data_IF_240986780122
#
_entry.id   IF_240986780122
#
_cell.length_a   1.000
_cell.length_b   1.000
_cell.length_c   1.000
_cell.angle_alpha   90.00
_cell.angle_beta   90.00
_cell.angle_gamma   90.00
#
_symmetry.space_group_name_H-M   'P 1'
#
loop_
_entity.id
_entity.type
_entity.pdbx_description
1 polymer ?
#
# COMPACT_ATOMS: atom_id res chain seq x y z
N UNK A 1 -42.74 -12.13 59.92
CA UNK A 1 -41.67 -11.89 59.13
C UNK A 1 -40.60 -12.37 58.91
N UNK A 2 -40.46 -13.00 58.48
CA UNK A 2 -39.40 -14.23 57.78
C UNK A 2 -38.61 -13.23 56.47
N UNK A 3 -36.92 -13.07 57.04
CA UNK A 3 -36.11 -12.50 56.18
C UNK A 3 -35.48 -13.79 55.54
N UNK A 4 -35.60 -14.40 54.66
CA UNK A 4 -35.03 -15.17 53.64
C UNK A 4 -33.81 -14.56 53.63
N UNK A 5 -32.93 -15.01 54.22
CA UNK A 5 -31.13 -14.45 53.92
C UNK A 5 -30.79 -15.75 53.01
N UNK A 6 -30.69 -15.05 51.73
CA UNK A 6 -29.79 -15.87 50.80
C UNK A 6 -28.67 -16.58 50.98
N UNK A 7 -28.36 -17.99 50.15
CA UNK A 7 -26.98 -18.66 50.71
C UNK A 7 -26.27 -17.78 49.70
N UNK A 8 -25.05 -18.02 50.63
CA UNK A 8 -23.74 -17.71 49.79
C UNK A 8 -23.12 -17.67 48.84
N UNK A 9 -23.98 -19.33 48.20
CA UNK A 9 -23.91 -19.74 46.75
C UNK A 9 -24.78 -18.77 45.79
N UNK A 10 -25.93 -18.82 46.13
CA UNK A 10 -26.44 -17.84 45.32
C UNK A 10 -26.06 -16.63 45.37
N UNK A 11 -25.20 -16.23 46.15
CA UNK A 11 -24.69 -14.18 46.04
C UNK A 11 -23.59 -14.59 45.15
N UNK A 12 -22.72 -15.80 45.13
CA UNK A 12 -21.52 -15.37 43.96
C UNK A 12 -22.05 -16.09 42.85
N UNK A 13 -23.17 -16.36 42.17
CA UNK A 13 -23.60 -16.95 41.01
C UNK A 13 -24.54 -15.90 41.14
N UNK A 14 -25.21 -14.84 41.53
CA UNK A 14 -25.57 -13.35 41.11
C UNK A 14 -24.34 -12.22 41.03
N UNK A 15 -22.93 -12.22 41.64
CA UNK A 15 -22.32 -11.57 41.66
C UNK A 15 -21.08 -12.03 39.83
N UNK A 16 -21.07 -13.02 40.11
CA UNK A 16 -20.41 -13.72 38.44
C UNK A 16 -21.63 -13.20 37.37
N UNK A 17 -22.95 -13.49 37.28
CA UNK A 17 -23.70 -13.82 36.39
C UNK A 17 -23.58 -11.80 35.78
N UNK A 18 -23.62 -10.69 37.15
CA UNK A 18 -23.76 -9.35 36.77
C UNK A 18 -22.09 -9.29 36.12
N UNK A 19 -21.31 -9.34 36.53
CA UNK A 19 -19.56 -9.36 36.05
C UNK A 19 -19.98 -9.86 34.63
N UNK A 20 -20.87 -10.68 34.03
CA UNK A 20 -20.67 -11.07 32.82
C UNK A 20 -21.02 -10.48 31.87
N UNK A 21 -22.32 -10.14 32.31
CA UNK A 21 -23.27 -9.47 31.34
C UNK A 21 -22.54 -7.45 31.57
N UNK A 22 -22.11 -7.15 32.70
CA UNK A 22 -21.43 -6.14 32.64
C UNK A 22 -20.38 -5.66 31.62
N UNK A 23 -18.94 -6.88 31.40
CA UNK A 23 -18.30 -7.37 29.97
C UNK A 23 -18.60 -7.48 29.15
N UNK A 24 -19.91 -8.35 28.95
CA UNK A 24 -20.47 -7.79 27.28
C UNK A 24 -20.93 -6.78 26.66
N UNK A 25 -21.48 -6.33 28.19
CA UNK A 25 -22.10 -4.99 27.51
C UNK A 25 -21.25 -3.97 27.65
N UNK A 26 -19.72 -3.32 28.50
CA UNK A 26 -18.58 -3.01 27.49
C UNK A 26 -17.83 -3.32 26.34
N UNK A 27 -17.83 -4.89 26.37
CA UNK A 27 -17.53 -5.47 24.25
C UNK A 27 -18.07 -4.30 23.84
N UNK A 28 -19.85 -4.69 23.78
CA UNK A 28 -20.63 -4.35 23.24
C UNK A 28 -20.55 -2.72 22.67
N UNK A 29 -20.23 -1.84 23.64
CA UNK A 29 -20.46 -0.25 23.57
C UNK A 29 -19.21 -0.36 23.38
N UNK A 30 -17.99 -0.95 23.63
CA UNK A 30 -16.64 -0.88 22.69
C UNK A 30 -16.78 -0.99 21.56
N UNK A 31 -17.29 -1.76 21.14
CA UNK A 31 -17.02 -2.45 19.50
C UNK A 31 -18.26 -1.26 18.67
N UNK A 32 -18.89 -0.92 19.28
CA UNK A 32 -20.06 0.22 18.10
C UNK A 32 -19.00 1.77 18.43
N UNK A 33 -18.39 2.07 19.10
CA UNK A 33 -17.56 2.69 19.57
C UNK A 33 -16.58 2.88 18.62
N UNK A 34 -15.73 1.83 18.40
CA UNK A 34 -14.82 1.25 17.29
C UNK A 34 -15.39 1.48 16.19
N UNK A 35 -16.24 0.82 15.33
CA UNK A 35 -17.06 1.16 14.07
C UNK A 35 -17.49 2.59 13.93
N UNK A 36 -18.14 3.40 14.90
CA UNK A 36 -18.18 4.75 14.79
C UNK A 36 -17.44 5.41 14.09
N UNK A 37 -15.90 4.91 15.08
CA UNK A 37 -14.86 5.87 14.67
C UNK A 37 -14.70 5.27 13.58
N UNK A 38 -14.41 4.00 12.48
CA UNK A 38 -14.23 4.02 11.43
C UNK A 38 -15.11 4.33 10.45
N UNK A 39 -16.32 4.55 10.68
CA UNK A 39 -17.17 5.32 9.46
C UNK A 39 -16.74 6.73 9.35
N UNK A 40 -16.45 7.32 10.56
CA UNK A 40 -15.96 9.06 10.63
C UNK A 40 -14.66 8.52 9.81
N UNK A 41 -13.87 8.00 9.74
CA UNK A 41 -12.62 7.75 8.96
C UNK A 41 -13.05 7.80 7.74
N UNK A 42 -13.58 6.85 7.52
CA UNK A 42 -14.44 6.62 5.71
C UNK A 42 -15.13 8.17 5.34
N UNK A 43 -15.77 8.29 5.79
CA UNK A 43 -16.89 9.79 5.55
C UNK A 43 -15.29 10.68 5.59
N UNK A 44 -14.27 11.07 6.09
CA UNK A 44 -13.15 11.91 5.94
C UNK A 44 -12.61 11.30 4.22
N UNK A 45 -11.97 10.27 4.15
CA UNK A 45 -11.38 10.23 3.41
C UNK A 45 -12.21 9.97 2.55
N UNK A 46 -13.48 9.94 2.17
CA UNK A 46 -14.59 9.95 0.66
C UNK A 46 -14.68 11.40 0.91
N UNK A 47 -14.76 12.36 2.01
CA UNK A 47 -14.89 13.55 1.42
C UNK A 47 -12.96 14.73 0.42
N UNK A 48 -12.57 13.71 1.10
CA UNK A 48 -11.09 14.47 0.63
C UNK A 48 -11.00 13.77 -0.31
N UNK A 49 -11.15 12.56 -1.08
CA UNK A 49 -11.41 12.14 -2.55
C UNK A 49 -12.45 12.63 -3.63
N UNK A 50 -13.52 13.22 -2.88
CA UNK A 50 -14.39 13.74 -3.94
C UNK A 50 -13.61 15.13 -3.92
N UNK A 51 -13.55 15.92 -2.93
CA UNK A 51 -13.06 16.85 -3.13
C UNK A 51 -11.48 17.23 -4.12
N UNK A 52 -11.05 16.29 -4.45
CA UNK A 52 -9.58 16.07 -5.41
C UNK A 52 -10.64 15.94 -6.52
N UNK A 53 -11.71 15.13 -6.78
CA UNK A 53 -11.71 14.93 -8.05
C UNK A 53 -12.24 16.21 -8.59
N UNK A 54 -12.37 17.30 -7.95
CA UNK A 54 -12.84 19.23 -8.57
C UNK A 54 -11.91 19.30 -9.07
N UNK A 55 -10.16 18.99 -9.22
CA UNK A 55 -9.14 19.24 -9.85
C UNK A 55 -8.94 18.81 -11.02
N UNK A 56 -8.91 19.07 -12.11
CA UNK A 56 -8.22 18.84 -13.40
C UNK A 56 -7.05 18.09 -13.71
N UNK A 57 -5.93 18.87 -13.09
CA UNK A 57 -4.50 18.57 -13.82
C UNK A 57 -3.80 19.83 -13.40
N UNK A 58 -2.47 19.00 -13.02
CA UNK A 58 -1.34 19.96 -13.07
C UNK A 58 -0.91 19.98 -11.44
N UNK A 59 -0.44 20.94 -10.92
CA UNK A 59 0.38 20.71 -9.41
C UNK A 59 -0.63 21.58 -8.02
N UNK A 60 -0.72 20.55 -7.45
CA UNK A 60 -1.63 21.30 -6.17
C UNK A 60 -0.96 22.41 -5.21
N UNK A 61 -1.25 23.76 -5.24
CA UNK A 61 -0.58 24.47 -4.24
C UNK A 61 -0.61 24.23 -2.77
N UNK A 62 0.02 24.57 -1.64
CA UNK A 62 -0.16 24.29 -0.40
C UNK A 62 -1.61 24.59 0.00
N UNK A 63 -2.29 25.89 -0.20
CA UNK A 63 -3.58 26.12 0.02
C UNK A 63 -4.58 24.89 -0.39
N UNK A 64 -4.45 24.83 -1.95
CA UNK A 64 -5.50 23.59 -1.95
C UNK A 64 -5.26 22.36 -1.28
N UNK A 65 -4.14 21.83 -0.82
CA UNK A 65 -3.73 21.14 0.04
C UNK A 65 -4.35 21.02 1.43
N UNK A 66 -4.46 22.21 2.29
CA UNK A 66 -4.99 22.35 3.19
C UNK A 66 -6.66 22.39 3.08
N UNK A 67 -7.19 22.76 2.19
CA UNK A 67 -8.38 23.10 1.80
C UNK A 67 -8.81 21.74 1.58
N UNK A 68 -8.45 20.49 1.01
CA UNK A 68 -8.65 19.12 1.20
C UNK A 68 -8.26 18.42 2.58
N UNK A 69 -7.68 19.12 3.60
CA UNK A 69 -7.50 17.81 4.66
C UNK A 69 -6.33 17.30 4.54
N UNK A 70 -5.16 17.71 3.36
CA UNK A 70 -3.83 17.12 3.11
C UNK A 70 -2.80 17.96 3.57
N UNK A 71 -1.69 16.93 4.59
CA UNK A 71 -0.70 17.56 4.95
C UNK A 71 0.24 17.01 3.95
N UNK A 72 1.18 17.62 3.42
CA UNK A 72 2.30 17.27 2.53
C UNK A 72 3.62 17.71 2.74
N UNK A 73 4.52 17.26 2.71
CA UNK A 73 5.78 17.26 3.20
C UNK A 73 6.79 16.62 2.11
N UNK A 74 7.76 17.42 1.80
CA UNK A 74 8.91 16.75 1.46
C UNK A 74 10.21 16.66 2.60
N UNK A 75 10.55 15.41 2.10
CA UNK A 75 11.16 14.47 3.14
C UNK A 75 12.76 14.26 2.94
N UNK A 76 13.64 14.35 3.44
CA UNK A 76 15.39 14.33 3.33
C UNK A 76 15.44 12.27 2.90
N UNK A 77 16.27 12.24 2.15
CA UNK A 77 16.83 10.93 1.54
C UNK A 77 18.13 10.54 2.77
N UNK A 78 18.22 9.85 3.70
CA UNK A 78 20.06 9.49 4.49
C UNK A 78 21.17 9.42 3.23
N UNK A 79 22.17 9.92 3.78
CA UNK A 79 23.83 9.01 3.16
C UNK A 79 23.31 7.64 2.54
N UNK A 80 22.66 6.91 3.51
CA UNK A 80 22.46 5.46 3.93
C UNK A 80 21.19 5.14 2.65
N UNK A 81 20.41 6.11 2.16
CA UNK A 81 19.34 5.83 0.99
C UNK A 81 18.66 5.61 1.81
N UNK A 82 18.08 5.89 3.22
CA UNK A 82 16.78 5.38 3.79
C UNK A 82 16.06 6.82 3.57
N UNK A 83 14.99 6.89 3.09
CA UNK A 83 13.91 8.00 3.20
C UNK A 83 13.43 8.60 4.92
N UNK A 84 13.56 9.37 5.28
CA UNK A 84 13.44 9.86 6.56
C UNK A 84 11.88 10.18 7.23
N UNK A 85 10.58 8.67 6.40
CA UNK A 85 9.37 9.35 7.04
C UNK A 85 9.29 9.00 8.05
N UNK A 86 8.16 10.06 8.91
CA UNK A 86 7.62 10.15 10.41
C UNK A 86 6.24 10.06 10.62
N UNK A 87 5.52 9.23 11.10
CA UNK A 87 5.96 8.09 11.24
C UNK A 87 6.52 7.12 10.19
N UNK A 88 7.34 6.02 10.17
CA UNK A 88 8.01 5.21 8.81
C UNK A 88 7.07 3.89 9.29
N UNK A 89 6.32 3.15 7.70
CA UNK A 89 5.62 2.20 7.67
C UNK A 89 6.14 0.96 7.06
N UNK A 90 7.05 1.52 5.87
CA UNK A 90 7.82 0.70 4.99
C UNK A 90 9.11 0.67 4.94
N UNK A 91 9.85 -0.39 5.39
CA UNK A 91 11.25 -0.79 5.50
C UNK A 91 12.25 -1.37 4.29
N UNK A 92 12.66 -0.42 3.37
CA UNK A 92 13.05 -0.71 2.54
C UNK A 92 13.89 -2.19 2.42
N UNK A 93 14.20 -2.67 1.44
CA UNK A 93 14.99 -4.05 1.24
C UNK A 93 16.06 -3.30 0.99
N UNK A 94 17.31 -4.19 2.01
CA UNK A 94 19.14 -3.87 2.11
C UNK A 94 19.08 -3.72 0.56
N UNK A 95 20.44 -2.62 0.03
CA UNK A 95 20.95 -2.63 -1.24
C UNK A 95 21.60 -3.61 -1.44
N UNK A 96 22.19 -4.79 -1.22
CA UNK A 96 23.01 -5.76 -1.31
C UNK A 96 21.88 -6.74 -2.08
N UNK A 97 20.76 -6.99 -1.95
CA UNK A 97 19.59 -8.06 -1.62
C UNK A 97 19.13 -7.32 -3.12
N UNK A 98 18.83 -6.41 -3.40
CA UNK A 98 18.73 -6.03 -4.57
C UNK A 98 19.70 -5.65 -6.02
N UNK A 99 20.85 -5.46 -5.30
CA UNK A 99 21.93 -5.90 -6.27
C UNK A 99 21.85 -7.05 -6.84
N UNK A 100 21.92 -8.23 -5.90
CA UNK A 100 22.19 -9.50 -6.28
C UNK A 100 21.22 -10.11 -7.50
N UNK A 101 20.16 -9.07 -6.93
CA UNK A 101 18.88 -9.70 -7.93
C UNK A 101 18.81 -8.94 -8.69
N UNK A 102 19.90 -7.53 -9.56
CA UNK A 102 20.25 -7.19 -10.90
C UNK A 102 20.90 -7.61 -11.38
N UNK A 103 21.87 -8.22 -10.57
CA UNK A 103 23.45 -8.88 -10.92
C UNK A 103 23.60 -10.43 -11.38
N UNK A 104 22.47 -11.06 -10.92
CA UNK A 104 22.38 -12.21 -11.72
C UNK A 104 23.22 -12.85 -12.91
N UNK A 105 24.06 -13.00 -13.34
CA UNK A 105 24.63 -13.59 -14.69
C UNK A 105 24.00 -14.86 -15.20
N UNK A 106 24.33 -15.23 -16.51
CA UNK A 106 23.70 -16.84 -16.48
C UNK A 106 24.41 -17.59 -15.66
N UNK A 107 24.02 -18.49 -15.03
CA UNK A 107 24.82 -19.67 -14.15
C UNK A 107 25.20 -20.52 -15.54
N UNK A 108 26.15 -20.31 -16.07
CA UNK A 108 26.64 -21.96 -17.09
C UNK A 108 26.53 -23.10 -16.16
N UNK A 109 25.26 -23.44 -16.29
CA UNK A 109 24.56 -24.86 -15.92
C UNK A 109 23.44 -24.80 -16.35
N UNK A 110 23.01 -25.35 -17.51
CA UNK A 110 22.51 -26.23 -18.27
C UNK A 110 22.23 -27.32 -17.29
N UNK A 111 20.99 -27.65 -16.85
CA UNK A 111 20.99 -29.33 -16.52
C UNK A 111 20.92 -29.55 -17.71
N UNK A 112 21.49 -30.89 -17.86
CA UNK A 112 21.74 -31.66 -19.06
C UNK A 112 20.40 -32.11 -19.89
N UNK A 113 20.15 -31.45 -20.89
CA UNK A 113 19.02 -32.61 -21.67
C UNK A 113 19.65 -34.21 -21.92
N UNK A 114 19.02 -34.80 -20.58
CA UNK A 114 18.46 -36.46 -20.41
C UNK A 114 17.94 -36.72 -19.52
N UNK A 115 16.61 -36.62 -19.57
CA UNK A 115 15.59 -37.58 -19.08
C UNK A 115 13.87 -37.32 -20.06
N UNK A 116 14.12 -37.37 -20.85
CA UNK A 116 12.91 -37.70 -21.12
C UNK A 116 12.43 -39.09 -20.58
N UNK A 117 11.09 -38.50 -19.17
CA UNK A 117 10.43 -39.54 -19.00
C UNK A 117 8.50 -39.00 -19.31
N UNK A 118 8.03 -40.05 -20.08
CA UNK A 118 6.82 -39.65 -20.67
C UNK A 118 5.65 -39.06 -19.57
N UNK A 119 5.17 -38.35 -19.50
CA UNK A 119 3.28 -38.26 -18.89
C UNK A 119 2.63 -37.26 -19.76
N UNK A 120 2.04 -37.11 -20.20
CA UNK A 120 0.75 -36.02 -20.20
C UNK A 120 1.15 -34.79 -21.49
N UNK A 121 0.27 -35.45 -22.73
CA UNK A 121 0.07 -34.16 -23.16
C UNK A 121 -1.30 -33.05 -22.89
N UNK A 122 -0.76 -32.28 -22.67
CA UNK A 122 -1.55 -30.82 -22.73
C UNK A 122 -1.17 -30.17 -23.83
N UNK A 123 -2.12 -29.60 -24.48
CA UNK A 123 -2.46 -28.83 -25.85
C UNK A 123 -1.69 -27.19 -25.34
N UNK A 124 -0.77 -26.23 -26.08
CA UNK A 124 -0.77 -25.25 -25.69
C UNK A 124 -1.55 -24.17 -26.08
N UNK A 125 -2.07 -23.32 -25.10
CA UNK A 125 -3.26 -22.80 -25.35
C UNK A 125 -2.39 -21.02 -26.11
N UNK A 126 -2.79 -21.11 -27.27
CA UNK A 126 -1.73 -19.75 -28.07
C UNK A 126 -2.66 -18.76 -27.72
N UNK A 127 -2.22 -17.75 -26.99
CA UNK A 127 -2.25 -16.45 -26.28
C UNK A 127 -2.22 -16.08 -24.99
N UNK A 128 -1.11 -16.09 -24.40
CA UNK A 128 -0.39 -15.25 -23.49
C UNK A 128 1.02 -15.24 -23.64
N UNK A 129 1.07 -13.25 -23.41
CA UNK A 129 2.12 -12.85 -23.56
C UNK A 129 2.28 -12.92 -21.92
N UNK A 130 2.86 -13.44 -21.55
CA UNK A 130 3.83 -13.41 -20.22
C UNK A 130 3.30 -12.04 -19.75
N UNK A 131 2.55 -12.34 -19.06
CA UNK A 131 2.32 -10.65 -17.67
C UNK A 131 3.92 -10.31 -17.01
N UNK A 132 4.41 -10.01 -17.24
CA UNK A 132 5.92 -9.47 -17.07
C UNK A 132 5.88 -9.18 -15.45
N UNK A 133 6.32 -10.01 -14.63
CA UNK A 133 5.94 -9.74 -13.33
C UNK A 133 6.88 -8.90 -12.29
N UNK A 134 7.13 -7.93 -12.98
CA UNK A 134 8.19 -7.08 -12.07
C UNK A 134 8.23 -5.41 -12.51
N UNK A 135 8.38 -4.50 -11.63
CA UNK A 135 7.99 -3.32 -11.44
C UNK A 135 8.55 -2.28 -12.69
N UNK A 136 7.68 -1.61 -12.91
CA UNK A 136 7.58 -0.49 -14.49
C UNK A 136 9.19 -0.07 -14.15
N UNK A 137 9.73 0.37 -13.39
CA UNK A 137 11.12 0.88 -13.57
C UNK A 137 12.26 -0.05 -14.08
N UNK A 138 12.15 -1.51 -14.56
CA UNK A 138 12.54 -2.82 -14.83
C UNK A 138 12.77 -2.31 -16.70
N UNK A 139 11.18 -2.14 -17.02
CA UNK A 139 10.67 -1.83 -18.36
C UNK A 139 11.16 -0.71 -18.71
N UNK A 140 11.13 -0.05 -17.89
CA UNK A 140 12.00 1.36 -18.37
C UNK A 140 13.42 1.46 -18.48
N UNK A 141 13.99 0.51 -18.41
CA UNK A 141 15.20 0.52 -18.51
C UNK A 141 16.13 -0.92 -18.88
N UNK A 142 15.21 -1.70 -19.41
CA UNK A 142 14.91 -3.40 -19.64
C UNK A 142 16.52 -3.39 -20.61
N UNK A 143 17.02 -1.92 -21.59
CA UNK A 143 18.26 -2.49 -22.14
C UNK A 143 18.99 -2.97 -21.02
N UNK A 144 19.43 -2.23 -19.95
CA UNK A 144 20.29 -2.70 -18.83
C UNK A 144 20.09 -3.32 -18.04
N UNK A 145 18.61 -4.04 -17.72
CA UNK A 145 18.53 -4.95 -16.93
C UNK A 145 18.04 -6.34 -17.61
N UNK A 146 18.56 -5.96 -18.83
CA UNK A 146 18.31 -7.53 -20.00
C UNK A 146 18.20 -8.77 -19.00
N UNK A 147 18.89 -9.19 -18.40
CA UNK A 147 19.48 -10.15 -17.78
C UNK A 147 18.58 -10.62 -16.80
N UNK A 148 18.29 -9.63 -15.86
CA UNK A 148 16.93 -9.58 -14.57
C UNK A 148 15.47 -9.55 -14.80
N UNK A 149 15.24 -9.14 -16.38
CA UNK A 149 14.18 -8.76 -16.61
C UNK A 149 14.04 -10.43 -17.15
N UNK A 150 14.79 -11.11 -18.48
CA UNK A 150 14.91 -12.21 -18.78
C UNK A 150 15.06 -13.41 -18.09
N UNK A 151 15.58 -13.37 -17.00
CA UNK A 151 15.23 -13.96 -15.40
C UNK A 151 13.99 -14.40 -14.95
N UNK A 152 13.12 -12.99 -14.98
CA UNK A 152 11.83 -13.15 -14.49
C UNK A 152 12.43 -12.76 -13.03
N UNK A 153 12.91 -11.70 -12.84
CA UNK A 153 13.01 -10.50 -11.45
C UNK A 153 11.79 -11.10 -10.73
N UNK A 154 11.68 -11.72 -9.90
CA UNK A 154 10.43 -12.75 -9.11
C UNK A 154 9.88 -11.28 -7.63
N UNK A 155 8.79 -10.81 -7.85
CA UNK A 155 8.56 -9.62 -6.49
C UNK A 155 8.10 -11.02 -5.47
N UNK A 156 7.28 -11.96 -5.75
CA UNK A 156 7.15 -12.79 -4.83
C UNK A 156 8.17 -13.07 -3.79
N UNK A 157 9.14 -13.18 -4.17
CA UNK A 157 11.03 -13.77 -3.15
C UNK A 157 10.96 -12.43 -2.87
N UNK A 158 10.60 -11.05 -2.72
CA UNK A 158 11.57 -9.94 -2.24
C UNK A 158 10.26 -9.13 -0.89
N UNK A 159 9.14 -9.22 -1.31
CA UNK A 159 8.14 -8.86 -0.37
C UNK A 159 7.17 -9.86 -0.01
N UNK A 160 6.54 -9.76 1.10
CA UNK A 160 5.45 -10.38 1.86
C UNK A 160 4.11 -9.83 1.07
N UNK A 161 4.21 -8.42 0.23
CA UNK A 161 2.93 -8.28 -0.68
C UNK A 161 2.53 -8.51 -1.88
N UNK A 162 1.17 -9.07 -2.47
CA UNK A 162 1.08 -9.77 -3.73
C UNK A 162 0.35 -8.57 -4.46
N UNK A 163 0.73 -9.05 -5.90
CA UNK A 163 -0.38 -8.50 -6.53
C UNK A 163 -1.40 -8.89 -7.22
N UNK A 164 -1.99 -9.34 -6.10
CA UNK A 164 -3.73 -10.35 -6.28
C UNK A 164 -4.40 -9.90 -5.07
N UNK A 165 -4.12 -8.76 -4.53
CA UNK A 165 -5.22 -7.97 -3.00
C UNK A 165 -6.44 -8.12 -3.60
N UNK A 166 -6.86 -7.22 -2.61
CA UNK A 166 -8.51 -6.95 -2.14
C UNK A 166 -8.58 -5.97 -3.33
N UNK A 167 -7.93 -5.07 -3.62
CA UNK A 167 -8.28 -4.26 -4.47
C UNK A 167 -7.88 -4.26 -6.00
N UNK A 168 -7.31 -5.42 -6.06
CA UNK A 168 -6.60 -5.76 -7.72
C UNK A 168 -7.92 -6.84 -8.16
N UNK A 169 -8.27 -7.28 -7.06
CA UNK A 169 -9.31 -8.17 -7.70
C UNK A 169 -10.96 -8.09 -8.12
N UNK A 170 -11.13 -6.52 -7.70
CA UNK A 170 -12.37 -6.01 -8.42
C UNK A 170 -13.68 -6.64 -7.78
N UNK A 171 -13.91 -6.61 -6.96
CA UNK A 171 -14.60 -7.49 -5.98
C UNK A 171 -15.62 -6.44 -4.83
N UNK A 172 -14.85 -4.92 -5.27
CA UNK A 172 -15.69 -3.93 -4.65
C UNK A 172 -16.55 -3.18 -6.54
N UNK A 173 -17.56 -2.58 -5.67
CA UNK A 173 -18.39 -2.43 -6.36
C UNK A 173 -18.06 -1.35 -7.39
N UNK A 174 -18.05 -1.45 -8.59
CA UNK A 174 -16.94 -0.64 -9.40
C UNK A 174 -18.14 0.70 -9.48
N UNK A 175 -17.24 1.75 -9.22
CA UNK A 175 -18.35 3.25 -9.30
C UNK A 175 -17.58 3.96 -10.25
N UNK A 176 -18.03 4.70 -10.89
CA UNK A 176 -17.76 5.88 -11.76
C UNK A 176 -16.62 6.85 -10.88
N UNK A 177 -15.49 6.95 -10.93
CA UNK A 177 -14.79 7.79 -10.25
C UNK A 177 -13.68 6.84 -9.25
N UNK A 178 -13.92 5.90 -9.19
CA UNK A 178 -13.23 5.45 -8.44
C UNK A 178 -12.18 4.51 -9.36
N UNK A 179 -12.08 4.41 -10.56
CA UNK A 179 -11.17 4.19 -11.37
C UNK A 179 -9.80 4.37 -10.70
N UNK A 180 -8.93 3.02 -11.00
CA UNK A 180 -7.62 3.01 -11.08
C UNK A 180 -6.75 4.08 -11.70
N UNK A 181 -7.40 4.35 -12.89
CA UNK A 181 -6.64 5.53 -14.21
C UNK A 181 -8.02 6.80 -14.24
N UNK A 182 -6.95 7.71 -15.44
CA UNK A 182 -7.73 8.28 -15.77
C UNK A 182 -7.17 8.51 -16.87
N UNK A 183 -8.07 8.62 -18.23
CA UNK A 183 -8.00 7.97 -19.50
C UNK A 183 -8.26 9.43 -20.17
N UNK A 184 -9.39 9.60 -19.96
CA UNK A 184 -9.67 11.21 -20.60
C UNK A 184 -9.52 12.71 -20.46
N UNK A 185 -8.37 12.39 -19.35
CA UNK A 185 -7.94 13.79 -18.72
C UNK A 185 -6.25 14.00 -19.82
N UNK A 186 -6.24 15.63 -20.29
CA UNK A 186 -5.06 15.68 -21.01
C UNK A 186 -3.58 15.07 -19.89
N UNK A 187 -4.05 15.20 -18.45
CA UNK A 187 -2.73 14.69 -17.89
C UNK A 187 -3.40 12.84 -17.74
N UNK A 188 -3.15 11.88 -18.42
CA UNK A 188 -3.24 10.84 -18.09
C UNK A 188 -2.57 10.37 -17.04
N UNK A 189 -3.51 9.22 -16.50
CA UNK A 189 -2.32 8.51 -14.92
C UNK A 189 -2.91 7.59 -15.15
N UNK A 190 -2.21 6.31 -14.47
CA UNK A 190 -2.71 5.11 -14.40
C UNK A 190 -1.70 4.54 -12.91
N UNK A 191 -2.30 3.90 -12.07
CA UNK A 191 -2.25 2.63 -11.65
C UNK A 191 -2.05 1.58 -11.98
N UNK A 192 -0.51 1.13 -11.93
CA UNK A 192 -0.73 -0.40 -12.76
C UNK A 192 -0.50 -1.45 -12.32
N UNK A 193 -0.38 -1.31 -10.49
CA UNK A 193 -0.07 -2.62 -9.72
C UNK A 193 -0.68 -1.90 -8.69
N UNK A 194 -0.84 -3.08 -7.90
CA UNK A 194 -1.14 -2.59 -5.97
C UNK A 194 -0.72 -3.82 -5.49
N UNK A 195 0.30 -4.25 -5.08
CA UNK A 195 1.11 -4.72 -3.97
C UNK A 195 0.11 -4.86 -2.17
N UNK A 196 -0.13 -6.25 -2.34
CA UNK A 196 -0.76 -6.12 -0.69
C UNK A 196 -0.88 -7.04 0.10
N UNK A 197 -0.92 -7.55 1.50
CA UNK A 197 -0.93 -8.60 2.07
C UNK A 197 -2.07 -9.21 1.62
N UNK A 198 -2.45 -10.31 1.18
CA UNK A 198 -2.84 -11.80 1.36
C UNK A 198 -4.26 -12.12 2.29
N UNK A 199 -3.51 -11.84 3.60
CA UNK A 199 -4.16 -12.56 4.88
C UNK A 199 -4.67 -10.85 5.20
N UNK A 200 -4.55 -10.35 4.92
CA UNK A 200 -5.07 -9.07 5.44
C UNK A 200 -4.50 -8.88 6.85
N UNK A 201 -3.75 -9.31 7.12
CA UNK A 201 -3.16 -9.04 8.58
C UNK A 201 -2.38 -8.05 8.74
N UNK A 202 -1.66 -7.33 7.66
CA UNK A 202 -1.32 -5.82 7.49
C UNK A 202 -1.98 -4.98 6.21
N UNK A 203 -2.35 -3.50 6.49
CA UNK A 203 -3.08 -2.94 6.02
C UNK A 203 -2.18 -2.17 4.89
N UNK A 204 -1.05 -2.18 4.49
CA UNK A 204 0.03 -1.89 3.82
C UNK A 204 -0.41 -2.32 2.14
N UNK A 205 -0.37 -0.97 1.46
CA UNK A 205 -0.43 -1.07 0.17
C UNK A 205 1.37 -0.70 -0.45
N UNK A 206 1.82 -1.09 -1.56
CA UNK A 206 2.50 -0.55 -2.47
C UNK A 206 1.85 -0.46 -4.08
N UNK A 207 1.85 0.54 -4.78
CA UNK A 207 1.40 0.99 -5.88
C UNK A 207 2.58 1.49 -6.67
N UNK A 208 1.91 1.54 -8.25
CA UNK A 208 2.98 2.35 -9.13
C UNK A 208 2.24 2.92 -9.54
N UNK A 209 2.43 4.82 -9.34
CA UNK A 209 1.73 5.73 -10.68
C UNK A 209 2.50 5.61 -11.57
N UNK A 210 1.64 5.75 -12.83
CA UNK A 210 2.47 6.28 -14.24
C UNK A 210 1.63 7.33 -14.71
N UNK A 211 2.50 8.27 -14.91
CA UNK A 211 2.24 9.92 -15.86
C UNK A 211 3.30 9.75 -17.10
N UNK A 212 2.91 10.80 -17.63
CA UNK A 212 3.83 11.24 -18.68
C UNK A 212 3.72 12.51 -18.81
N UNK A 213 4.34 13.81 -17.62
CA UNK A 213 4.21 14.55 -17.89
C UNK A 213 5.34 15.38 -18.27
N UNK A 214 5.65 16.91 -17.88
CA UNK A 214 6.70 17.57 -18.13
C UNK A 214 6.61 18.01 -16.80
N UNK A 215 7.94 17.87 -15.95
CA UNK A 215 8.19 18.17 -14.46
C UNK A 215 8.42 19.31 -14.18
N UNK A 216 8.39 20.21 -13.45
CA UNK A 216 8.48 21.26 -12.72
C UNK A 216 8.83 20.46 -11.14
N UNK A 217 10.22 20.61 -10.89
CA UNK A 217 10.53 20.15 -9.57
C UNK A 217 10.78 21.56 -8.65
N UNK A 218 10.52 22.77 -8.78
CA UNK A 218 9.87 23.25 -7.95
C UNK A 218 8.68 23.46 -7.25
N UNK A 219 7.90 22.88 -8.04
CA UNK A 219 6.27 22.23 -7.70
C UNK A 219 6.43 21.15 -6.93
N UNK A 220 4.99 20.91 -5.96
CA UNK A 220 4.79 19.84 -5.38
C UNK A 220 4.33 18.67 -5.56
N UNK A 221 3.17 18.10 -5.59
CA UNK A 221 2.20 17.00 -5.68
C UNK A 221 1.33 17.49 -6.55
N UNK A 222 1.47 16.56 -7.85
CA UNK A 222 0.61 16.93 -8.88
C UNK A 222 -0.93 16.35 -8.04
N UNK A 223 -1.80 17.12 -9.06
CA UNK A 223 -3.04 16.36 -9.14
C UNK A 223 -3.11 15.02 -9.09
N UNK A 224 -2.90 14.35 -10.38
CA UNK A 224 -2.46 13.29 -10.51
C UNK A 224 -2.22 12.09 -9.12
N UNK A 225 -1.31 12.05 -8.63
CA UNK A 225 -0.56 12.01 -7.72
C UNK A 225 -1.54 11.48 -6.55
N UNK A 226 -2.42 12.77 -5.96
CA UNK A 226 -2.78 12.86 -4.93
C UNK A 226 -4.44 12.09 -5.34
N UNK A 227 -4.90 12.08 -6.96
CA UNK A 227 -6.02 11.39 -7.19
C UNK A 227 -5.75 10.29 -6.97
N UNK A 228 -4.94 9.14 -7.43
CA UNK A 228 -4.24 8.30 -7.57
C UNK A 228 -4.31 7.03 -6.18
N UNK A 229 -3.72 8.39 -5.29
CA UNK A 229 -3.38 7.84 -3.65
C UNK A 229 -5.02 7.44 -3.10
N UNK A 230 -5.84 8.68 -3.49
CA UNK A 230 -7.04 8.92 -2.60
C UNK A 230 -7.90 8.07 -3.26
N UNK A 231 -8.19 7.45 -4.43
CA UNK A 231 -9.10 6.59 -4.74
C UNK A 231 -8.63 5.08 -4.57
N UNK A 232 -7.42 4.87 -4.32
CA UNK A 232 -6.55 3.36 -3.46
C UNK A 232 -7.27 3.29 -2.12
N UNK A 233 -7.25 4.29 -1.69
CA UNK A 233 -7.38 4.98 0.02
C UNK A 233 -8.95 4.88 0.43
N UNK A 234 -9.87 4.98 -0.50
CA UNK A 234 -11.08 5.59 -0.75
C UNK A 234 -12.15 4.06 -0.87
N UNK A 235 -11.18 2.99 -1.85
CA UNK A 235 -11.29 1.74 -2.29
C UNK A 235 -11.09 0.86 -0.99
N UNK A 236 -10.35 0.84 -0.46
CA UNK A 236 -9.10 0.39 0.29
C UNK A 236 -10.11 0.64 2.17
N UNK A 237 -10.68 1.83 2.36
CA UNK A 237 -11.34 1.86 3.50
C UNK A 237 -12.56 1.27 3.26
N UNK A 238 -13.58 0.92 2.53
CA UNK A 238 -14.83 0.70 2.57
C UNK A 238 -14.50 -1.25 2.47
N UNK A 239 -13.39 -2.15 1.71
CA UNK A 239 -13.16 -3.28 2.19
C UNK A 239 -13.53 -3.86 3.72
N UNK A 240 -14.32 -4.67 3.78
CA UNK A 240 -14.37 -5.45 4.92
C UNK A 240 -13.35 -6.38 5.35
N UNK A 241 -12.30 -6.73 4.50
CA UNK A 241 -11.01 -7.24 4.76
C UNK A 241 -10.38 -6.68 5.66
N UNK A 242 -10.27 -4.85 5.23
CA UNK A 242 -9.31 -4.38 6.02
C UNK A 242 -10.22 -3.71 7.29
N UNK A 243 -11.42 -4.42 7.70
CA UNK A 243 -12.25 -3.61 8.96
C UNK A 243 -11.12 -3.21 10.60
N UNK A 244 -10.52 -4.49 10.23
CA UNK A 244 -9.29 -4.31 11.94
C UNK A 244 -8.64 -2.94 12.01
N UNK A 245 -8.65 -2.94 10.61
CA UNK A 245 -7.42 -1.79 10.77
C UNK A 245 -7.72 -0.28 10.81
N UNK A 246 -7.63 0.50 11.41
CA UNK A 246 -7.77 1.89 11.42
C UNK A 246 -6.60 2.96 10.69
N UNK A 247 -5.20 2.17 10.29
CA UNK A 247 -4.42 3.07 9.55
C UNK A 247 -3.80 2.17 8.91
N UNK A 248 -3.98 2.53 7.44
CA UNK A 248 -3.95 1.99 6.05
C UNK A 248 -2.88 2.45 5.38
N UNK A 249 -1.46 2.03 5.72
CA UNK A 249 -0.40 2.68 4.91
C UNK A 249 -0.30 2.83 2.93
N UNK A 250 0.09 3.77 2.61
CA UNK A 250 0.24 3.21 1.08
C UNK A 250 1.41 3.92 0.61
N UNK A 251 2.49 2.92 0.38
CA UNK A 251 3.29 3.86 -0.35
C UNK A 251 3.30 3.56 -1.99
N UNK A 252 3.32 4.91 -2.36
CA UNK A 252 3.29 5.27 -4.00
C UNK A 252 4.52 5.63 -4.47
N UNK A 253 4.87 4.15 -5.62
CA UNK A 253 6.27 4.80 -6.94
C UNK A 253 5.93 5.79 -7.84
N UNK A 254 5.99 6.45 -7.92
CA UNK A 254 5.34 7.78 -8.42
C UNK A 254 6.16 8.06 -9.73
N UNK A 255 5.97 7.45 -11.15
CA UNK A 255 6.78 7.99 -12.83
C UNK A 255 6.50 8.77 -12.88
N UNK A 256 6.65 9.97 -12.88
CA UNK A 256 6.52 11.22 -13.11
C UNK A 256 6.82 11.03 -14.88
N UNK A 257 7.18 10.40 -15.43
CA UNK A 257 7.86 10.46 -16.59
C UNK A 257 8.71 9.15 -17.04
N UNK A 258 9.06 8.94 -17.77
CA UNK A 258 9.95 7.95 -18.08
C UNK A 258 12.06 7.83 -17.49
N UNK A 259 11.90 9.17 -17.22
CA UNK A 259 13.18 9.73 -16.82
C UNK A 259 12.79 10.21 -15.14
N UNK A 260 11.87 10.62 -14.32
CA UNK A 260 12.18 10.79 -13.78
C UNK A 260 10.78 10.33 -12.82
N UNK A 261 11.50 10.06 -11.18
CA UNK A 261 9.69 9.54 -10.23
C UNK A 261 10.25 10.35 -8.90
N UNK A 262 9.40 9.54 -8.25
CA UNK A 262 9.32 10.36 -6.57
C UNK A 262 8.65 8.90 -5.76
N UNK A 263 9.18 8.78 -4.47
CA UNK A 263 8.74 7.95 -3.51
C UNK A 263 7.62 8.40 -2.34
N UNK A 264 6.24 8.01 -2.46
CA UNK A 264 5.56 8.98 -1.60
C UNK A 264 5.11 7.53 -0.67
N UNK A 265 4.86 8.13 1.06
CA UNK A 265 4.41 7.28 1.78
C UNK A 265 3.11 8.14 2.56
N UNK A 266 2.05 7.56 2.33
CA UNK A 266 0.40 8.02 3.05
C UNK A 266 -0.41 7.65 3.84
N UNK A 267 -0.62 7.79 4.93
CA UNK A 267 -1.69 7.38 5.69
C UNK A 267 -3.07 8.35 6.03
N UNK A 268 -3.99 8.07 6.57
CA UNK A 268 -4.99 9.27 7.69
C UNK A 268 -4.46 9.11 8.81
N UNK A 269 -3.94 9.99 9.44
CA UNK A 269 -4.25 10.23 10.82
C UNK A 269 -5.28 10.52 11.98
N UNK A 270 -6.28 10.57 11.41
CA UNK A 270 -7.92 10.21 12.04
C UNK A 270 -8.33 11.73 11.83
N UNK A 271 -7.17 13.18 11.59
CA UNK A 271 -7.79 14.06 10.90
C UNK A 271 -7.76 14.47 9.68
N UNK A 272 -6.33 14.24 9.06
CA UNK A 272 -5.80 14.73 7.75
C UNK A 272 -5.37 13.68 7.09
N UNK A 273 -5.31 13.53 5.93
CA UNK A 273 -4.25 12.84 5.01
C UNK A 273 -3.18 13.18 5.34
N UNK A 274 -2.25 12.67 5.30
CA UNK A 274 -0.42 12.69 5.54
C UNK A 274 0.39 11.89 4.31
N UNK A 275 0.80 12.90 3.33
CA UNK A 275 1.51 12.50 2.39
C UNK A 275 3.03 12.98 2.62
N UNK A 276 3.94 12.48 2.83
CA UNK A 276 5.34 12.65 2.70
C UNK A 276 6.11 12.02 1.53
N UNK A 277 6.99 12.59 0.74
CA UNK A 277 7.24 12.61 -0.73
C UNK A 277 9.09 12.72 -0.43
N UNK A 278 9.38 12.37 -1.65
CA UNK A 278 10.97 12.75 -2.02
C UNK A 278 10.88 13.78 -3.08
N UNK A 279 11.58 14.53 -3.31
CA UNK A 279 12.15 15.00 -4.02
C UNK A 279 12.15 14.32 -5.26
N UNK A 280 12.19 15.20 -6.83
CA UNK A 280 12.31 14.18 -7.63
C UNK A 280 13.77 14.13 -8.05
N UNK A 281 13.79 12.81 -8.26
CA UNK A 281 14.62 11.46 -8.44
C UNK A 281 15.10 11.30 -10.29
N UNK A 282 15.96 11.66 -10.70
CA UNK A 282 16.04 11.46 -12.26
C UNK A 282 16.95 9.83 -12.11
N UNK A 283 16.32 8.76 -13.02
CA UNK A 283 16.78 7.62 -13.61
C UNK A 283 17.72 7.69 -14.55
N UNK A 284 18.27 8.51 -15.17
CA UNK A 284 19.76 8.50 -16.16
C UNK A 284 20.74 8.89 -15.52
N UNK A 285 20.85 8.96 -13.98
CA UNK A 285 22.06 9.49 -13.98
C UNK A 285 22.77 7.99 -14.17
N UNK A 286 24.17 8.44 -13.68
CA UNK A 286 25.66 7.48 -13.93
C UNK A 286 25.58 6.17 -12.85
N UNK A 287 24.77 6.66 -12.09
CA UNK A 287 25.17 6.05 -10.14
C UNK A 287 24.08 4.58 -10.31
N UNK A 288 23.37 4.53 -11.25
CA UNK A 288 21.59 4.11 -11.10
C UNK A 288 21.35 3.86 -10.11
N UNK A 289 21.97 4.34 -8.85
CA UNK A 289 21.66 4.54 -7.45
C UNK A 289 20.04 4.90 -7.08
N UNK A 290 18.77 5.64 -7.90
CA UNK A 290 17.65 5.78 -7.92
C UNK A 290 16.80 4.65 -8.03
N UNK A 291 17.63 3.78 -9.19
CA UNK A 291 16.85 2.68 -9.24
C UNK A 291 16.85 1.73 -8.54
N UNK A 292 17.97 1.45 -7.81
CA UNK A 292 18.17 1.01 -6.81
C UNK A 292 16.94 0.64 -5.71
N UNK A 293 17.69 2.30 -5.64
CA UNK A 293 16.33 2.67 -4.18
C UNK A 293 14.91 2.44 -4.61
N UNK A 294 14.59 2.98 -5.73
CA UNK A 294 12.59 2.55 -6.21
C UNK A 294 12.34 1.15 -5.89
N UNK A 295 13.11 0.22 -6.53
CA UNK A 295 13.07 -0.97 -6.50
C UNK A 295 13.00 -1.25 -4.87
N UNK A 296 14.23 -1.10 -3.72
CA UNK A 296 14.51 -1.15 -2.37
C UNK A 296 12.79 -0.91 -1.79
N UNK A 297 12.20 0.30 -1.75
CA UNK A 297 11.08 0.71 -1.55
C UNK A 297 9.80 -0.36 -2.37
N UNK A 298 9.76 -0.15 -3.24
CA UNK A 298 8.37 -1.20 -4.20
C UNK A 298 8.71 -2.40 -3.41
N UNK A 299 10.26 -2.99 -2.60
CA UNK A 299 9.95 -4.76 -2.83
C UNK A 299 9.95 -4.21 -0.79
N UNK A 300 9.76 -3.06 -0.28
CA UNK A 300 9.58 -2.66 1.46
C UNK A 300 8.89 -3.90 2.07
N UNK A 301 9.06 -3.75 3.33
CA UNK A 301 8.59 -4.82 4.46
C UNK A 301 7.48 -3.97 4.77
N UNK A 302 6.31 -4.43 5.45
CA UNK A 302 5.39 -4.00 6.59
C UNK A 302 5.77 -3.29 7.66
N UNK A 303 6.08 -2.40 8.10
CA UNK A 303 6.64 -1.89 9.63
C UNK A 303 5.62 -0.66 10.15
N UNK A 304 5.39 -0.54 11.36
CA UNK A 304 4.91 0.19 12.44
C UNK A 304 3.67 -0.68 12.84
N UNK A 305 2.73 0.35 13.59
CA UNK A 305 1.58 -0.40 14.33
C UNK A 305 0.71 0.39 13.52
N UNK A 306 -0.06 -0.77 12.96
CA UNK A 306 -1.92 -0.43 12.14
C UNK A 306 -3.19 -1.10 12.85
N UNK A 307 -2.80 -2.07 13.85
CA UNK A 307 -4.09 -3.02 14.22
C UNK A 307 -4.40 -2.05 15.50
N UNK A 308 -5.85 -2.19 15.77
CA UNK A 308 -6.16 -1.91 17.10
C UNK A 308 -5.49 -2.75 18.24
N UNK A 309 -4.92 -3.11 18.89
CA UNK A 309 -5.17 -4.06 19.76
C UNK A 309 -5.68 -3.63 21.15
N UNK A 310 -6.45 -4.81 21.53
CA UNK A 310 -7.03 -5.06 22.42
C UNK A 310 -5.58 -4.98 23.98
N UNK A 311 -5.50 -3.62 24.73
CA UNK A 311 -5.02 -3.94 25.99
C UNK A 311 -5.51 -4.91 26.70
N UNK A 312 -4.93 -6.25 26.38
CA UNK A 312 -5.31 -7.34 27.16
C UNK A 312 -5.17 -6.85 28.76
N UNK A 313 -6.01 -6.60 29.44
CA UNK A 313 -6.54 -6.47 30.86
C UNK A 313 -5.86 -7.81 31.66
N UNK A 314 -5.16 -8.49 31.22
CA UNK A 314 -4.69 -9.43 32.17
C UNK A 314 -2.50 -9.66 32.49
N UNK A 315 -2.41 -8.17 33.56
CA UNK A 315 -1.15 -7.77 34.01
C UNK A 315 -1.78 -6.68 35.52
N UNK A 316 -2.43 -7.53 36.07
CA UNK A 316 -2.15 -7.10 37.39
C UNK A 316 -2.47 -8.11 37.97
#
# INVERSE_FOLDING_TARGET
>A
MHQRTRSPLESLNLSLSRLSRDKKMHAFHFHLSQEAKRQRLQDKILATHAGIEEYSAGYLKPWQLLKLKIDASEVNISSKDIIKFRPCFFSPLPTDTIRTCLSKQPNKKSPDENSLGYAGRAMPCPSTVALMHYPLILDLFREKYATSVRKGFCLDSLTTLRECGATSKGKWKQQPGLELAEKLSTERWQILRILEDLEHEVPHAVCDIRQNIQVDRKKGLTVAEVKAIMRVMAVRIGLDCYRPHFLMPILAISYLNRKQGRILQVHHDGKRVVIQYTKVLDFDGLEHHPIELFLRYYCSQPVGKTANKQKDSSSR
#
